data_IF_900751253676
#
_entry.id   IF_900751253676
#
_cell.length_a   1.000
_cell.length_b   1.000
_cell.length_c   1.000
_cell.angle_alpha   90.00
_cell.angle_beta   90.00
_cell.angle_gamma   90.00
#
_symmetry.space_group_name_H-M   'P 1'
#
loop_
_entity.id
_entity.type
_entity.pdbx_description
1 polymer ?
#
# COMPACT_ATOMS: atom_id res chain seq x y z
N UNK A 1 19.64 1.55 -26.40
CA UNK A 1 19.01 2.69 -25.31
C UNK A 1 19.70 2.26 -24.16
N UNK A 2 20.70 2.94 -23.77
CA UNK A 2 21.26 3.45 -22.76
C UNK A 2 20.37 3.21 -21.20
N UNK A 3 20.87 2.07 -20.56
CA UNK A 3 20.43 2.17 -19.41
C UNK A 3 21.40 3.23 -18.46
N UNK A 4 20.28 4.63 -18.20
CA UNK A 4 20.60 5.69 -17.08
C UNK A 4 20.53 4.78 -15.61
N UNK A 5 21.87 4.88 -15.20
CA UNK A 5 22.46 4.44 -13.73
C UNK A 5 20.74 5.14 -12.77
N UNK A 6 19.85 4.68 -12.06
CA UNK A 6 19.54 5.25 -11.14
C UNK A 6 19.98 6.26 -9.75
N UNK A 7 19.84 7.54 -9.94
CA UNK A 7 21.06 8.03 -9.23
C UNK A 7 20.42 7.55 -8.05
N UNK A 8 21.61 7.74 -6.91
CA UNK A 8 21.57 7.00 -5.40
C UNK A 8 20.48 7.77 -4.70
N UNK A 9 20.21 8.92 -5.15
CA UNK A 9 19.21 9.28 -3.60
C UNK A 9 17.86 8.88 -4.44
N UNK A 10 17.69 8.43 -5.11
CA UNK A 10 16.20 7.84 -5.56
C UNK A 10 15.98 6.32 -4.49
N UNK A 11 17.02 5.80 -4.70
CA UNK A 11 16.81 4.49 -3.64
C UNK A 11 16.85 5.38 -2.52
N UNK A 12 17.36 6.08 -1.75
CA UNK A 12 17.39 6.59 -0.56
C UNK A 12 15.84 7.10 -0.11
N UNK A 13 15.36 7.72 -1.31
CA UNK A 13 13.74 8.35 -1.09
C UNK A 13 12.90 6.84 -1.42
N UNK A 14 13.32 5.87 -1.78
CA UNK A 14 12.40 4.67 -1.95
C UNK A 14 12.53 4.21 -0.70
N UNK A 15 13.70 3.81 -0.14
CA UNK A 15 13.83 3.63 1.02
C UNK A 15 13.09 4.05 2.36
N UNK A 16 12.83 5.69 2.20
CA UNK A 16 12.55 6.36 2.96
C UNK A 16 10.63 6.69 3.04
N UNK A 17 9.85 6.14 2.09
CA UNK A 17 8.66 5.28 1.54
C UNK A 17 8.20 4.69 2.17
N UNK A 18 9.42 3.44 1.74
CA UNK A 18 8.84 2.38 2.29
C UNK A 18 8.64 2.54 3.73
N UNK A 19 9.57 2.79 4.65
CA UNK A 19 9.56 3.05 5.94
C UNK A 19 8.35 4.18 6.29
N UNK A 20 7.99 5.23 5.43
CA UNK A 20 6.79 5.85 5.49
C UNK A 20 5.57 5.12 6.09
N UNK A 21 5.24 4.57 5.00
CA UNK A 21 4.50 3.06 4.72
C UNK A 21 4.58 2.14 5.94
N UNK A 22 5.02 1.73 5.95
CA UNK A 22 5.06 0.22 7.58
C UNK A 22 5.18 1.24 8.24
N UNK A 23 5.48 2.22 8.83
CA UNK A 23 5.09 3.45 9.79
C UNK A 23 3.57 3.59 10.08
N UNK A 24 3.26 4.02 8.66
CA UNK A 24 1.12 4.16 8.36
C UNK A 24 0.44 2.93 8.85
N UNK A 25 0.94 1.89 8.70
CA UNK A 25 0.58 0.69 8.66
C UNK A 25 0.33 -0.18 10.27
N UNK A 26 1.64 0.40 10.88
CA UNK A 26 1.57 0.16 12.23
C UNK A 26 0.89 0.93 13.06
N UNK A 27 0.67 2.43 12.52
CA UNK A 27 -0.49 3.33 13.50
C UNK A 27 -1.48 2.89 13.43
N UNK A 28 -2.33 2.89 11.89
CA UNK A 28 -3.17 2.33 11.61
C UNK A 28 -3.68 1.02 12.61
N UNK A 29 -3.20 0.18 12.76
CA UNK A 29 -3.02 -0.92 13.89
C UNK A 29 -3.42 -0.48 14.92
N UNK A 30 -2.74 0.69 15.39
CA UNK A 30 -2.95 0.88 16.63
C UNK A 30 -3.92 1.75 16.85
N UNK A 31 -4.47 3.00 16.00
CA UNK A 31 -5.55 3.21 16.01
C UNK A 31 -6.92 2.71 15.98
N UNK A 32 -7.15 2.31 15.09
CA UNK A 32 -8.14 0.81 15.02
C UNK A 32 -8.75 -0.17 16.11
N UNK A 33 -7.54 -0.30 17.29
CA UNK A 33 -7.98 -0.58 18.25
C UNK A 33 -8.43 0.06 18.90
N UNK A 34 -8.36 1.40 18.85
CA UNK A 34 -9.42 2.96 19.97
C UNK A 34 -10.68 3.37 18.95
N UNK A 35 -10.29 3.56 18.26
CA UNK A 35 -11.46 4.22 17.14
C UNK A 35 -11.83 3.04 16.10
N UNK A 36 -13.56 3.61 16.08
CA UNK A 36 -14.38 2.51 15.23
C UNK A 36 -13.86 3.16 13.68
N UNK A 37 -13.45 2.06 13.35
CA UNK A 37 -12.77 1.55 11.81
C UNK A 37 -13.46 2.84 10.92
N UNK A 38 -14.80 3.13 10.56
CA UNK A 38 -15.60 4.24 10.08
C UNK A 38 -15.01 5.50 10.02
N UNK A 39 -15.05 6.03 11.65
CA UNK A 39 -14.63 7.55 11.79
C UNK A 39 -13.15 7.56 11.26
N UNK A 40 -12.18 6.58 12.23
CA UNK A 40 -10.41 6.48 11.90
C UNK A 40 -9.95 6.78 10.30
N UNK A 41 -10.96 5.84 9.24
CA UNK A 41 -10.49 5.84 8.18
C UNK A 41 -11.07 7.28 7.18
N UNK A 42 -12.33 7.89 7.92
CA UNK A 42 -12.69 9.63 7.63
C UNK A 42 -11.96 10.38 7.74
N UNK A 43 -11.71 10.53 9.30
CA UNK A 43 -10.58 11.22 9.35
C UNK A 43 -9.36 11.11 9.21
N UNK A 44 -8.48 10.11 8.36
CA UNK A 44 -7.73 10.04 7.76
C UNK A 44 -7.90 10.29 6.41
N UNK A 45 -8.37 10.49 5.12
CA UNK A 45 -8.80 10.73 3.98
C UNK A 45 -9.11 12.26 4.36
N UNK A 46 -9.95 12.73 4.90
CA UNK A 46 -10.04 14.15 5.18
C UNK A 46 -8.77 14.96 5.56
N UNK A 47 -8.23 14.47 6.82
CA UNK A 47 -6.81 15.39 6.92
C UNK A 47 -5.96 14.99 5.26
N UNK A 48 -5.90 13.91 4.97
CA UNK A 48 -4.97 13.64 3.69
C UNK A 48 -5.54 14.79 2.68
N UNK A 49 -6.51 14.97 2.47
CA UNK A 49 -7.56 16.05 1.38
C UNK A 49 -6.80 17.49 1.62
N UNK A 50 -7.29 17.83 2.72
CA UNK A 50 -6.75 19.07 3.53
C UNK A 50 -5.43 19.35 3.17
N UNK A 51 -4.51 18.53 3.25
CA UNK A 51 -3.13 18.53 3.00
C UNK A 51 -2.83 18.68 1.83
N UNK A 52 -3.28 18.02 0.92
CA UNK A 52 -3.16 17.57 -0.34
C UNK A 52 -3.46 19.11 -0.69
N UNK A 53 -4.57 19.86 -0.18
CA UNK A 53 -5.06 21.42 -1.46
C UNK A 53 -4.41 21.92 -1.03
N UNK A 54 -3.82 21.69 0.41
CA UNK A 54 -2.83 23.17 0.64
C UNK A 54 -1.94 23.12 0.11
N UNK A 55 -0.94 22.14 -0.20
CA UNK A 55 0.42 21.82 -0.93
C UNK A 55 -0.23 22.29 -2.48
N UNK A 56 -1.43 22.04 -2.61
CA UNK A 56 -1.97 22.54 -4.47
C UNK A 56 -2.46 23.88 -4.60
N UNK A 57 -2.27 24.67 -3.45
CA UNK A 57 -2.51 25.50 -3.04
C UNK A 57 -1.49 26.77 -3.09
N UNK A 58 -0.47 26.48 -2.24
CA UNK A 58 0.44 27.33 -1.85
C UNK A 58 1.34 26.65 -3.04
N UNK A 59 1.55 25.81 -3.97
CA UNK A 59 2.26 25.22 -5.31
C UNK A 59 1.85 26.46 -6.80
N UNK A 60 0.52 26.39 -6.20
CA UNK A 60 -0.17 27.11 -7.59
C UNK A 60 -0.50 26.30 -8.72
N UNK A 61 -0.18 25.07 -8.42
CA UNK A 61 -1.44 23.65 -9.20
C UNK A 61 -2.44 23.66 -8.96
N UNK A 62 -2.72 23.70 -8.60
CA UNK A 62 -4.79 23.70 -8.25
C UNK A 62 -5.52 23.80 -9.52
N UNK A 63 -5.66 23.11 -10.12
CA UNK A 63 -6.77 23.24 -10.96
C UNK A 63 -8.27 22.20 -10.98
N UNK A 64 -9.37 22.98 -11.32
CA UNK A 64 -10.21 22.36 -11.32
C UNK A 64 -10.23 21.18 -12.84
N UNK A 65 -10.92 19.97 -12.42
CA UNK A 65 -10.92 18.48 -13.06
C UNK A 65 -12.16 19.30 -14.38
N UNK A 66 -12.00 19.26 -15.42
CA UNK A 66 -13.21 18.78 -16.36
C UNK A 66 -14.21 17.91 -15.95
N UNK A 67 -14.92 17.93 -16.43
CA UNK A 67 -16.33 16.84 -16.33
C UNK A 67 -15.94 15.92 -16.23
N UNK A 68 -15.66 15.18 -17.87
CA UNK A 68 -14.77 14.00 -18.16
C UNK A 68 -13.75 13.64 -16.88
N UNK A 69 -13.09 14.10 -16.53
CA UNK A 69 -11.80 14.05 -15.82
C UNK A 69 -12.86 14.24 -13.76
N UNK A 70 -13.63 14.70 -13.70
CA UNK A 70 -14.25 14.73 -12.18
C UNK A 70 -14.67 13.06 -12.48
N UNK A 71 -15.45 12.78 -13.21
CA UNK A 71 -15.95 11.42 -12.87
C UNK A 71 -14.94 10.30 -13.31
N UNK A 72 -14.13 10.43 -13.91
CA UNK A 72 -13.49 8.69 -13.74
C UNK A 72 -12.32 9.47 -12.03
N UNK A 73 -12.08 10.73 -11.88
CA UNK A 73 -11.46 10.96 -10.46
C UNK A 73 -12.54 9.83 -9.43
N UNK A 74 -13.94 10.64 -9.29
CA UNK A 74 -14.76 9.67 -8.36
C UNK A 74 -15.17 8.70 -8.33
N UNK A 75 -14.70 8.06 -9.43
CA UNK A 75 -15.31 6.45 -9.83
C UNK A 75 -13.65 5.88 -9.15
N UNK A 76 -12.50 6.55 -9.32
CA UNK A 76 -11.38 5.87 -8.69
C UNK A 76 -11.20 5.95 -7.14
N UNK A 77 -11.93 7.45 -6.76
CA UNK A 77 -11.90 7.59 -5.46
C UNK A 77 -12.94 6.79 -4.45
N UNK A 78 -14.60 6.31 -4.86
CA UNK A 78 -14.72 5.51 -4.82
C UNK A 78 -14.35 4.43 -4.27
N UNK A 79 -13.61 3.26 -5.21
CA UNK A 79 -12.61 1.76 -5.53
C UNK A 79 -11.54 1.93 -4.72
N UNK A 80 -10.64 3.08 -5.07
CA UNK A 80 -9.37 3.03 -4.71
C UNK A 80 -9.50 4.01 -2.98
N UNK A 81 -10.21 4.76 -2.34
CA UNK A 81 -10.08 5.41 -1.15
C UNK A 81 -11.54 4.88 -0.11
N UNK A 82 -12.33 4.99 -1.01
CA UNK A 82 -13.39 4.42 0.40
C UNK A 82 -13.37 2.92 0.31
N UNK A 83 -13.45 2.05 -0.52
CA UNK A 83 -13.72 0.79 -0.39
C UNK A 83 -12.20 0.01 0.05
N UNK A 84 -11.23 0.37 -0.83
CA UNK A 84 -9.80 -0.11 -0.17
C UNK A 84 -9.53 0.20 0.91
N UNK A 85 -9.49 1.17 1.29
CA UNK A 85 -9.43 1.86 3.28
C UNK A 85 -10.57 1.31 3.71
N UNK A 86 -11.29 1.22 3.46
CA UNK A 86 -12.51 0.35 4.66
C UNK A 86 -11.80 -1.14 5.25
N UNK A 87 -11.87 -1.66 3.60
CA UNK A 87 -11.68 -2.78 3.95
C UNK A 87 -9.57 -3.15 4.89
N UNK A 88 -9.06 -2.16 4.05
CA UNK A 88 -7.68 -2.44 4.98
C UNK A 88 -7.61 -2.01 6.27
N UNK A 89 -8.78 -0.87 7.10
CA UNK A 89 -8.95 -0.62 8.05
C UNK A 89 -9.08 -1.78 8.74
N UNK A 90 -10.66 -2.52 8.41
CA UNK A 90 -11.19 -3.15 8.83
C UNK A 90 -10.70 -4.22 9.31
N UNK A 91 -9.89 -4.96 8.34
CA UNK A 91 -8.62 -5.96 7.91
C UNK A 91 -8.05 -6.32 8.78
N UNK A 92 -6.76 -4.67 8.91
CA UNK A 92 -6.06 -4.38 10.03
C UNK A 92 -6.87 -4.71 11.68
N UNK A 93 -8.10 -4.70 12.10
CA UNK A 93 -8.53 -4.62 13.14
C UNK A 93 -8.91 -6.04 13.67
N UNK A 94 -8.94 -6.85 12.55
CA UNK A 94 -9.01 -8.47 12.90
C UNK A 94 -8.11 -9.38 12.20
N UNK A 95 -6.68 -9.00 12.12
CA UNK A 95 -5.68 -9.46 11.95
C UNK A 95 -4.21 -8.80 12.15
N UNK A 96 -3.24 -10.15 12.52
CA UNK A 96 -1.98 -9.34 13.30
C UNK A 96 -1.02 -7.96 12.31
N UNK A 97 -0.70 -7.84 13.40
CA UNK A 97 0.35 -6.70 12.20
C UNK A 97 1.32 -7.51 11.71
N UNK A 98 1.85 -8.78 11.30
CA UNK A 98 2.41 -9.62 10.82
C UNK A 98 2.02 -10.14 9.80
N UNK A 99 0.72 -10.71 10.15
CA UNK A 99 -0.05 -11.12 8.55
C UNK A 99 -0.28 -9.59 8.04
N UNK A 100 -1.14 -8.88 8.34
CA UNK A 100 -0.81 -7.63 7.26
C UNK A 100 0.23 -7.07 6.77
N UNK A 101 1.23 -6.98 7.53
CA UNK A 101 2.81 -6.96 6.96
C UNK A 101 2.78 -8.02 5.57
N UNK A 102 2.65 -9.33 5.95
CA UNK A 102 2.78 -9.72 4.80
C UNK A 102 2.55 -9.98 3.27
N UNK A 103 1.00 -10.00 3.76
CA UNK A 103 -0.15 -9.69 2.50
C UNK A 103 0.14 -8.12 1.62
N UNK A 104 0.39 -7.36 2.46
CA UNK A 104 0.48 -6.08 1.80
C UNK A 104 2.25 -5.81 1.00
N UNK A 105 3.05 -6.90 1.66
CA UNK A 105 4.34 -6.50 1.07
C UNK A 105 4.48 -8.18 0.21
N UNK A 106 3.47 -8.80 0.05
CA UNK A 106 3.32 -9.25 -1.39
C UNK A 106 2.59 -9.06 -2.36
N UNK A 107 2.28 -7.28 -2.47
CA UNK A 107 1.19 -6.70 -3.74
C UNK A 107 2.17 -6.68 -4.67
N UNK A 108 3.65 -6.20 -4.46
CA UNK A 108 4.52 -5.65 -5.40
C UNK A 108 4.89 -7.59 -6.08
N UNK A 109 4.61 -8.78 -5.84
CA UNK A 109 4.85 -10.08 -6.25
C UNK A 109 3.65 -10.30 -7.42
N UNK A 110 2.39 -9.42 -6.68
CA UNK A 110 1.10 -10.19 -7.41
C UNK A 110 0.76 -9.18 -8.70
N UNK A 111 1.72 -8.00 -8.19
CA UNK A 111 1.59 -7.22 -9.47
C UNK A 111 2.21 -7.46 -10.59
N UNK A 112 3.77 -7.89 -10.44
CA UNK A 112 4.67 -8.94 -11.04
C UNK A 112 4.04 -9.44 -11.85
N UNK A 113 3.28 -10.54 -11.10
CA UNK A 113 2.72 -11.91 -11.81
C UNK A 113 1.72 -11.73 -13.03
N UNK A 114 0.57 -10.35 -12.82
CA UNK A 114 -0.24 -9.54 -13.59
C UNK A 114 0.36 -9.00 -14.80
N UNK A 115 1.54 -8.63 -14.14
CA UNK A 115 2.42 -7.75 -15.52
C UNK A 115 2.58 -8.91 -16.13
N UNK A 116 3.43 -9.99 -16.11
CA UNK A 116 4.15 -11.01 -17.02
C UNK A 116 2.81 -11.66 -17.94
N UNK A 117 1.91 -12.02 -16.72
CA UNK A 117 0.34 -12.51 -17.63
C UNK A 117 -0.40 -11.98 -18.50
N UNK A 118 -1.11 -10.29 -18.32
CA UNK A 118 -1.60 -10.07 -18.68
C UNK A 118 -0.65 -9.26 -19.86
N UNK A 119 0.32 -8.22 -19.64
CA UNK A 119 1.08 -7.44 -20.21
C UNK A 119 2.00 -8.19 -20.99
N UNK A 120 2.59 -9.43 -20.77
CA UNK A 120 3.39 -10.08 -21.44
C UNK A 120 4.68 -9.52 -21.55
N UNK A 121 4.91 -9.05 -20.30
CA UNK A 121 6.09 -8.30 -20.09
C UNK A 121 7.34 -9.39 -19.32
N UNK A 122 8.27 -9.30 -19.76
CA UNK A 122 9.51 -10.18 -19.69
C UNK A 122 10.65 -10.08 -18.63
N UNK A 123 10.22 -10.75 -17.09
CA UNK A 123 11.02 -10.57 -16.27
C UNK A 123 12.23 -10.06 -16.45
N UNK A 124 13.21 -9.60 -16.33
CA UNK A 124 14.80 -9.58 -15.98
C UNK A 124 15.14 -10.48 -14.97
N UNK A 125 16.41 -10.94 -14.67
CA UNK A 125 16.93 -11.77 -14.23
C UNK A 125 17.46 -11.21 -12.69
N UNK A 126 17.81 -9.53 -12.74
CA UNK A 126 17.41 -9.18 -11.46
C UNK A 126 16.58 -8.54 -10.89
N UNK A 127 15.39 -8.32 -11.41
CA UNK A 127 13.76 -8.25 -11.02
C UNK A 127 13.46 -9.35 -10.38
N UNK A 128 13.71 -10.58 -10.74
CA UNK A 128 13.14 -12.46 -10.02
C UNK A 128 14.19 -12.57 -9.04
N UNK A 129 15.09 -11.81 -9.09
CA UNK A 129 16.38 -11.86 -7.40
C UNK A 129 15.63 -11.11 -6.72
N UNK A 130 15.52 -9.45 -7.16
CA UNK A 130 14.89 -9.12 -5.95
C UNK A 130 13.41 -9.66 -5.34
N UNK A 131 12.49 -10.15 -6.52
CA UNK A 131 11.20 -11.11 -5.82
C UNK A 131 11.65 -11.81 -4.76
N UNK A 132 12.33 -12.76 -5.12
CA UNK A 132 12.84 -14.05 -4.74
C UNK A 132 13.67 -13.32 -3.19
N UNK A 133 13.95 -12.30 -3.17
CA UNK A 133 15.03 -11.72 -1.83
C UNK A 133 13.53 -10.92 -1.05
N UNK A 134 12.60 -10.41 -1.45
CA UNK A 134 11.45 -10.10 -0.81
C UNK A 134 10.60 -11.40 -0.06
N UNK A 135 10.49 -12.39 -1.09
CA UNK A 135 9.55 -13.71 -0.15
C UNK A 135 10.67 -13.91 0.51
N UNK A 136 12.27 -14.02 0.59
CA UNK A 136 12.63 -14.54 1.57
C UNK A 136 13.00 -14.21 2.98
N UNK A 137 12.51 -12.69 3.28
CA UNK A 137 12.57 -11.63 3.76
C UNK A 137 11.72 -11.74 4.71
N UNK A 138 10.23 -11.35 4.34
CA UNK A 138 8.91 -12.00 4.33
C UNK A 138 9.12 -12.94 5.04
N UNK A 139 9.54 -14.23 4.43
CA UNK A 139 9.14 -15.83 5.13
C UNK A 139 9.76 -15.47 6.27
N UNK A 140 11.66 -14.75 6.26
CA UNK A 140 12.05 -15.25 7.90
C UNK A 140 11.53 -14.32 8.75
N UNK A 141 10.80 -13.06 8.63
CA UNK A 141 10.18 -12.31 9.50
C UNK A 141 8.91 -13.06 10.26
N UNK A 142 8.16 -13.77 9.46
CA UNK A 142 6.99 -15.18 9.46
C UNK A 142 7.43 -16.24 10.90
N UNK A 143 8.35 -16.74 10.33
CA UNK A 143 9.39 -17.90 11.58
C UNK A 143 9.95 -17.44 12.02
N UNK A 144 10.57 -16.42 12.23
CA UNK A 144 11.03 -15.92 13.64
C UNK A 144 10.44 -15.22 15.04
N UNK A 145 8.95 -14.94 14.48
CA UNK A 145 7.72 -14.62 15.29
C UNK A 145 7.44 -15.60 16.21
N UNK A 146 7.78 -17.45 16.02
CA UNK A 146 7.14 -18.05 16.74
C UNK A 146 5.68 -18.17 16.62
N UNK A 147 4.80 -17.20 16.34
CA UNK A 147 3.25 -16.96 15.90
C UNK A 147 3.06 -17.92 14.30
N UNK A 148 3.53 -19.09 14.66
CA UNK A 148 3.08 -19.90 13.75
C UNK A 148 1.94 -19.23 12.84
N UNK A 149 1.68 -19.25 11.33
CA UNK A 149 0.67 -18.93 10.83
C UNK A 149 -0.41 -19.17 11.72
N UNK A 150 -0.96 -18.28 12.53
CA UNK A 150 -2.25 -18.38 13.38
C UNK A 150 -3.11 -18.13 11.81
N UNK A 151 -4.27 -19.08 11.52
CA UNK A 151 -4.98 -19.29 10.77
C UNK A 151 -5.19 -18.09 9.57
N UNK A 152 -5.71 -18.81 8.46
CA UNK A 152 -6.42 -17.39 7.65
C UNK A 152 -7.82 -16.84 8.68
N UNK A 153 -7.36 -15.28 8.77
CA UNK A 153 -8.67 -15.01 9.60
C UNK A 153 -9.31 -13.96 8.53
N UNK A 154 -10.45 -13.86 9.10
CA UNK A 154 -11.25 -12.75 8.05
C UNK A 154 -10.71 -11.50 7.72
N UNK A 155 -10.09 -11.24 8.51
CA UNK A 155 -9.25 -10.02 8.34
C UNK A 155 -8.17 -9.55 7.22
N UNK A 156 -7.48 -11.12 7.37
CA UNK A 156 -6.58 -11.23 6.23
C UNK A 156 -7.31 -11.25 4.19
N UNK A 157 -8.45 -11.57 4.73
CA UNK A 157 -9.59 -11.59 3.09
C UNK A 157 -9.67 -10.26 3.20
N UNK A 158 -9.89 -9.33 3.81
CA UNK A 158 -9.72 -8.05 3.85
C UNK A 158 -8.93 -7.19 3.34
N UNK A 159 -8.01 -7.67 4.15
CA UNK A 159 -6.47 -6.66 3.27
C UNK A 159 -6.23 -7.42 2.02
N UNK A 160 -6.92 -8.22 1.74
CA UNK A 160 -6.15 -8.80 0.02
C UNK A 160 -7.59 -8.42 -1.07
N UNK A 161 -8.34 -7.51 -0.55
CA UNK A 161 -9.59 -6.73 -1.12
C UNK A 161 -9.00 -5.51 -1.61
#
# INVERSE_FOLDING_TARGET
MQKEKAPIGLYFLLIAVMASWGFNVTMTKVLVSYFPTVTMTSFRIFTAAITVIIILFITKKLRLPTKREFGLIFLASIFNIVIHHFFLSNGLKLTTGTNAGLILGSAPIVVAIFSVVFLRERIGAWRALGFLAGIFGVSLVVLSNGTGISGISLGDIDIFI
#
